data_IF_107173654229
#
_entry.id   IF_107173654229
#
_cell.length_a   1.000
_cell.length_b   1.000
_cell.length_c   1.000
_cell.angle_alpha   90.00
_cell.angle_beta   90.00
_cell.angle_gamma   90.00
#
_symmetry.space_group_name_H-M   'P 1'
#
loop_
_entity.id
_entity.type
_entity.pdbx_description
1 polymer ?
#
# COMPACT_ATOMS: atom_id res chain seq x y z
N UNK A 1 -41.28 -52.65 -31.72
CA UNK A 1 -41.00 -52.57 -30.57
C UNK A 1 -39.44 -51.99 -30.80
N UNK A 2 -38.83 -50.47 -30.98
CA UNK A 2 -38.16 -50.58 -31.60
C UNK A 2 -36.63 -49.95 -31.52
N UNK A 3 -36.03 -50.21 -32.66
CA UNK A 3 -34.31 -50.35 -32.24
C UNK A 3 -34.01 -48.48 -32.50
N UNK A 4 -33.23 -47.96 -31.63
CA UNK A 4 -32.14 -47.20 -32.10
C UNK A 4 -32.38 -45.64 -32.36
N UNK A 5 -32.56 -44.61 -31.35
CA UNK A 5 -32.58 -43.22 -31.70
C UNK A 5 -31.25 -42.86 -31.33
N UNK A 6 -30.85 -41.79 -32.30
CA UNK A 6 -30.24 -40.54 -32.44
C UNK A 6 -28.44 -40.64 -32.05
N UNK A 7 -28.28 -41.04 -33.24
CA UNK A 7 -26.59 -39.81 -33.48
C UNK A 7 -26.88 -38.43 -33.44
N UNK A 8 -26.26 -38.07 -32.23
CA UNK A 8 -26.22 -36.78 -31.73
C UNK A 8 -24.57 -35.97 -32.91
N UNK A 9 -25.02 -35.64 -34.04
CA UNK A 9 -23.91 -35.11 -34.97
C UNK A 9 -23.38 -33.84 -34.84
N UNK A 10 -21.98 -34.00 -33.53
CA UNK A 10 -21.21 -32.46 -32.99
C UNK A 10 -21.35 -31.04 -34.06
N UNK A 11 -21.30 -30.51 -34.41
CA UNK A 11 -21.28 -29.22 -35.61
C UNK A 11 -19.76 -29.00 -35.41
N UNK A 12 -19.29 -28.90 -36.26
CA UNK A 12 -18.05 -28.31 -36.11
C UNK A 12 -18.26 -26.67 -35.83
N UNK A 13 -17.23 -25.92 -34.95
CA UNK A 13 -17.01 -24.18 -34.39
C UNK A 13 -16.13 -23.74 -35.96
N UNK A 14 -16.81 -22.83 -36.04
CA UNK A 14 -16.18 -21.80 -36.81
C UNK A 14 -14.33 -21.73 -36.15
N UNK A 15 -13.50 -21.05 -37.18
CA UNK A 15 -12.66 -20.39 -36.46
C UNK A 15 -12.83 -18.99 -36.09
N UNK A 16 -13.28 -18.62 -34.99
CA UNK A 16 -13.08 -16.87 -34.70
C UNK A 16 -11.78 -16.38 -35.77
N UNK A 17 -12.41 -15.42 -36.60
CA UNK A 17 -11.71 -14.38 -37.27
C UNK A 17 -10.89 -13.52 -36.34
N UNK A 18 -9.67 -13.64 -36.40
CA UNK A 18 -8.62 -12.74 -36.11
C UNK A 18 -9.13 -11.15 -36.64
N UNK A 19 -9.58 -10.28 -35.71
CA UNK A 19 -9.28 -8.82 -36.23
C UNK A 19 -7.81 -8.13 -36.69
N UNK A 20 -7.98 -7.57 -37.64
CA UNK A 20 -6.75 -7.22 -38.68
C UNK A 20 -6.20 -5.85 -37.66
N UNK A 21 -4.50 -6.34 -38.04
CA UNK A 21 -3.94 -5.15 -37.65
C UNK A 21 -4.27 -3.64 -38.84
N UNK A 22 -4.45 -2.62 -38.61
CA UNK A 22 -4.82 -1.27 -38.79
C UNK A 22 -4.28 -0.19 -38.14
N UNK A 23 -3.02 -0.03 -38.95
CA UNK A 23 -2.52 1.14 -38.56
C UNK A 23 -3.49 2.68 -38.14
N UNK A 24 -3.64 3.46 -37.01
CA UNK A 24 -3.98 3.98 -37.20
C UNK A 24 -4.51 4.84 -35.39
N UNK A 25 -3.23 5.35 -35.17
CA UNK A 25 -3.35 6.69 -34.19
C UNK A 25 -2.35 8.03 -34.26
N UNK A 26 -2.98 8.55 -35.26
CA UNK A 26 -2.75 10.15 -35.04
C UNK A 26 -2.88 11.10 -33.57
N UNK A 27 -2.22 11.73 -33.15
CA UNK A 27 -1.37 12.11 -31.90
C UNK A 27 -2.96 12.60 -31.47
N UNK A 28 -2.93 12.31 -30.01
CA UNK A 28 -3.77 13.07 -29.25
C UNK A 28 -3.00 13.96 -28.52
N UNK A 29 -3.56 14.99 -29.20
CA UNK A 29 -3.07 16.49 -28.90
C UNK A 29 -3.65 16.88 -27.46
N UNK A 30 -3.22 17.39 -26.43
CA UNK A 30 -3.31 18.34 -25.25
C UNK A 30 -5.27 18.40 -24.86
N UNK A 31 -5.62 17.99 -23.68
CA UNK A 31 -6.66 18.70 -22.89
C UNK A 31 -5.84 17.88 -21.20
N UNK A 32 -5.52 19.03 -20.49
CA UNK A 32 -4.99 18.52 -19.11
C UNK A 32 -5.75 17.95 -18.15
N UNK A 33 -4.49 16.91 -17.81
CA UNK A 33 -4.43 15.94 -16.76
C UNK A 33 -3.12 15.56 -16.90
N UNK A 34 -2.47 15.72 -16.29
CA UNK A 34 -0.56 14.96 -16.22
C UNK A 34 -1.11 13.12 -16.73
N UNK A 35 -0.18 12.79 -17.59
CA UNK A 35 0.35 11.15 -18.06
C UNK A 35 0.39 10.30 -16.61
N UNK A 36 -0.19 9.65 -17.03
CA UNK A 36 -0.16 8.51 -15.56
C UNK A 36 1.41 8.48 -15.01
N UNK A 37 2.88 8.15 -16.15
CA UNK A 37 3.77 8.28 -16.08
C UNK A 37 4.47 9.41 -15.59
N UNK A 38 4.02 10.26 -15.96
CA UNK A 38 4.19 11.81 -15.61
C UNK A 38 3.85 12.35 -13.93
N UNK A 39 2.88 11.36 -13.25
CA UNK A 39 1.94 11.25 -12.10
C UNK A 39 3.31 10.55 -11.39
N UNK A 40 3.67 9.55 -11.84
CA UNK A 40 4.33 8.04 -11.39
C UNK A 40 6.09 9.21 -11.43
N UNK A 41 6.35 9.81 -11.83
CA UNK A 41 7.46 10.61 -11.97
C UNK A 41 7.80 11.72 -10.78
N UNK A 42 6.67 12.48 -10.89
CA UNK A 42 6.68 13.09 -9.87
C UNK A 42 6.42 12.86 -8.65
N UNK A 43 6.05 11.66 -8.36
CA UNK A 43 5.67 11.21 -7.14
C UNK A 43 7.24 10.44 -6.75
N UNK A 44 7.78 10.16 -7.23
CA UNK A 44 9.19 9.60 -7.80
C UNK A 44 10.27 11.05 -7.44
N UNK A 45 10.39 11.81 -8.01
CA UNK A 45 10.89 12.74 -7.82
C UNK A 45 10.56 13.72 -6.35
N UNK A 46 9.41 13.49 -6.26
CA UNK A 46 9.44 14.36 -4.23
C UNK A 46 9.89 13.07 -3.40
N UNK A 47 9.88 11.91 -3.90
CA UNK A 47 10.64 11.00 -3.22
C UNK A 47 12.25 10.81 -3.01
N UNK A 48 12.82 11.21 -4.26
CA UNK A 48 14.16 11.72 -4.42
C UNK A 48 14.42 12.89 -3.69
N UNK A 49 13.79 13.83 -3.46
CA UNK A 49 13.87 15.20 -3.14
C UNK A 49 13.82 15.06 -1.69
N UNK A 50 12.65 14.26 -1.15
CA UNK A 50 12.95 14.05 0.28
C UNK A 50 14.32 13.02 1.02
N UNK A 51 14.79 12.43 -0.15
CA UNK A 51 16.01 11.53 0.40
C UNK A 51 17.06 12.72 -0.07
N UNK A 52 17.15 13.50 -0.68
CA UNK A 52 17.63 14.52 -0.59
C UNK A 52 18.18 15.42 1.14
N UNK A 53 16.97 15.59 1.35
CA UNK A 53 16.69 16.36 2.57
C UNK A 53 16.90 15.40 3.70
N UNK A 54 17.31 14.22 4.14
CA UNK A 54 17.66 13.48 4.92
C UNK A 54 19.08 13.35 5.05
N UNK A 55 20.09 14.08 4.32
CA UNK A 55 21.34 14.38 4.46
C UNK A 55 21.50 15.55 4.94
N UNK A 56 20.86 16.19 5.27
CA UNK A 56 21.26 17.94 6.02
C UNK A 56 20.30 18.05 6.75
N UNK A 57 19.32 17.31 7.75
CA UNK A 57 18.42 17.43 9.11
C UNK A 57 19.32 16.50 9.68
N UNK A 58 19.69 17.33 11.15
CA UNK A 58 20.42 16.42 12.20
C UNK A 58 19.05 15.96 13.05
N UNK A 59 19.73 14.50 13.78
CA UNK A 59 18.26 14.08 14.28
C UNK A 59 17.61 15.23 15.60
N UNK A 60 16.30 15.19 15.20
CA UNK A 60 15.74 16.08 15.72
C UNK A 60 14.95 14.70 16.94
N UNK A 61 15.30 14.53 17.98
CA UNK A 61 15.32 13.54 18.97
C UNK A 61 15.34 14.51 19.97
N UNK A 62 14.02 14.97 20.58
CA UNK A 62 13.29 15.59 21.80
C UNK A 62 12.39 15.58 21.93
N UNK A 63 11.41 14.56 22.27
CA UNK A 63 10.09 14.30 22.95
C UNK A 63 9.50 12.50 22.13
N UNK A 64 8.76 12.11 23.22
CA UNK A 64 8.22 11.12 23.10
C UNK A 64 6.86 10.94 22.25
N UNK A 65 6.99 11.13 21.11
CA UNK A 65 6.05 11.46 19.77
C UNK A 65 6.55 10.35 19.05
N UNK A 66 5.36 9.94 18.56
CA UNK A 66 5.35 9.03 17.34
C UNK A 66 4.96 9.60 16.11
N UNK A 67 5.86 9.93 14.40
CA UNK A 67 5.40 10.82 13.59
C UNK A 67 4.33 9.83 12.39
N UNK A 68 3.62 10.52 12.06
CA UNK A 68 2.72 10.12 10.74
C UNK A 68 3.11 10.65 9.61
N UNK A 69 3.05 10.10 9.18
CA UNK A 69 3.22 10.21 7.29
C UNK A 69 2.35 10.72 6.64
N UNK A 70 1.97 11.32 5.84
CA UNK A 70 0.69 11.90 5.10
C UNK A 70 0.03 10.66 4.57
N UNK A 71 0.58 9.64 4.56
CA UNK A 71 -0.78 8.84 3.73
C UNK A 71 -1.09 7.99 5.09
N UNK A 72 -0.18 8.10 6.30
CA UNK A 72 -0.96 7.66 7.65
C UNK A 72 -2.14 8.36 7.96
N UNK A 73 -1.60 8.99 8.28
CA UNK A 73 -2.64 10.49 8.29
C UNK A 73 -3.89 10.45 7.77
N UNK A 74 -3.84 10.33 6.24
CA UNK A 74 -5.15 10.09 5.44
C UNK A 74 -5.87 8.95 5.38
N UNK A 75 -4.95 7.56 5.94
CA UNK A 75 -5.81 6.44 6.41
C UNK A 75 -6.63 6.25 7.88
N UNK A 76 -5.35 6.82 8.41
CA UNK A 76 -6.74 7.21 10.00
C UNK A 76 -7.86 7.88 10.24
N UNK A 77 -7.82 9.15 8.84
CA UNK A 77 -9.26 9.77 8.68
C UNK A 77 -10.16 9.34 8.09
N UNK A 78 -9.76 8.73 7.39
CA UNK A 78 -10.54 7.73 6.09
C UNK A 78 -11.17 6.87 6.92
N UNK A 79 -10.65 5.72 7.51
CA UNK A 79 -11.12 4.83 8.25
C UNK A 79 -11.97 5.89 9.67
N UNK A 80 -11.99 7.06 10.03
CA UNK A 80 -12.37 7.72 11.46
C UNK A 80 -11.74 7.00 12.69
N UNK A 81 -10.83 6.55 12.17
CA UNK A 81 -9.88 5.75 13.39
C UNK A 81 -9.53 6.32 15.16
N UNK A 82 -10.24 6.92 15.89
CA UNK A 82 -9.36 7.67 16.98
C UNK A 82 -7.87 7.52 17.03
N UNK A 83 -6.83 8.30 16.87
CA UNK A 83 -5.65 8.47 16.37
C UNK A 83 -5.32 9.83 18.39
N UNK A 84 -5.52 9.18 19.07
CA UNK A 84 -5.54 10.09 20.52
C UNK A 84 -3.72 9.50 20.86
N UNK A 85 -3.51 10.43 22.29
CA UNK A 85 -2.44 10.19 23.31
C UNK A 85 -2.07 8.76 23.43
N UNK A 86 -3.01 7.89 23.98
CA UNK A 86 -3.13 6.56 24.06
C UNK A 86 -2.79 5.81 23.18
N UNK A 87 -3.13 5.96 21.86
CA UNK A 87 -2.94 5.34 20.92
C UNK A 87 -1.34 4.94 20.49
N UNK A 88 -1.12 6.67 20.94
CA UNK A 88 0.22 7.10 20.25
C UNK A 88 1.93 6.77 21.05
N UNK A 89 1.31 6.43 22.71
CA UNK A 89 2.26 5.83 23.84
C UNK A 89 2.14 4.41 23.74
N UNK A 90 0.57 3.45 22.56
CA UNK A 90 0.87 2.25 22.99
C UNK A 90 2.00 1.68 21.31
N UNK A 91 1.89 2.48 20.36
CA UNK A 91 2.57 2.46 19.67
C UNK A 91 4.33 3.06 19.66
N UNK A 92 4.15 4.08 19.96
CA UNK A 92 5.81 4.23 20.93
C UNK A 92 6.56 2.71 21.62
N UNK A 93 5.95 2.69 22.75
CA UNK A 93 6.16 1.41 23.50
C UNK A 93 6.76 0.18 22.34
N UNK A 94 5.55 0.08 21.60
CA UNK A 94 6.03 -1.16 20.55
C UNK A 94 7.29 -0.88 19.67
N UNK A 95 7.39 0.25 19.07
CA UNK A 95 8.38 0.90 18.36
C UNK A 95 10.28 0.45 19.42
N UNK A 96 9.85 0.76 20.42
CA UNK A 96 10.60 0.48 21.34
C UNK A 96 11.35 -1.33 21.85
N UNK A 97 10.42 -1.83 21.88
CA UNK A 97 10.19 -2.73 21.92
C UNK A 97 10.80 -3.68 20.68
N UNK A 98 10.37 -3.03 19.24
CA UNK A 98 11.28 -3.35 18.14
C UNK A 98 12.39 -2.99 17.67
N UNK A 99 12.63 -1.70 18.27
CA UNK A 99 14.28 -1.42 18.14
C UNK A 99 15.37 -1.98 19.35
N UNK A 100 15.01 -2.02 20.35
CA UNK A 100 15.90 -3.35 20.99
C UNK A 100 16.03 -4.38 20.62
N UNK A 101 15.38 -5.04 19.55
CA UNK A 101 15.58 -6.48 18.93
C UNK A 101 16.12 -5.94 17.41
N UNK A 102 16.75 -4.60 17.27
CA UNK A 102 17.49 -4.47 16.09
C UNK A 102 16.11 -4.22 14.61
N UNK A 103 15.24 -3.81 14.61
CA UNK A 103 14.07 -4.14 13.64
C UNK A 103 14.08 -3.06 13.04
N UNK A 104 13.69 -3.09 11.93
CA UNK A 104 14.08 -1.25 10.89
C UNK A 104 12.32 -1.09 10.60
N UNK A 105 11.87 -1.95 9.77
CA UNK A 105 10.51 -2.04 9.28
C UNK A 105 9.53 -3.09 10.24
N UNK A 106 8.57 -2.69 11.12
CA UNK A 106 7.35 -3.38 11.69
C UNK A 106 6.18 -3.33 11.36
N UNK A 107 5.40 -4.43 11.59
CA UNK A 107 4.46 -4.09 11.41
C UNK A 107 3.31 -4.12 12.80
N UNK A 108 2.86 -3.10 13.33
CA UNK A 108 2.06 -3.04 14.70
C UNK A 108 0.95 -3.23 14.68
N UNK A 109 0.44 -4.30 14.97
CA UNK A 109 -0.94 -4.55 15.45
C UNK A 109 -1.68 -4.51 16.89
N UNK A 110 -2.82 -2.98 16.75
CA UNK A 110 -3.41 -2.21 17.71
C UNK A 110 -4.62 -2.55 17.84
N UNK A 111 -5.09 -3.09 18.48
CA UNK A 111 -6.42 -3.25 19.02
C UNK A 111 -6.98 -3.76 16.95
N UNK A 112 -7.45 -2.98 16.02
CA UNK A 112 -8.08 -3.47 15.15
C UNK A 112 -7.40 -3.24 13.99
N UNK A 113 -6.21 -2.36 14.05
CA UNK A 113 -5.77 -1.44 13.88
C UNK A 113 -4.38 -1.97 13.27
N UNK A 114 -3.92 -2.35 12.09
CA UNK A 114 -1.98 -3.00 11.57
C UNK A 114 -1.98 -1.43 10.99
N UNK A 115 -0.62 -0.75 11.21
CA UNK A 115 0.24 -0.43 11.57
C UNK A 115 1.80 -0.23 10.91
N UNK A 116 2.42 0.07 9.48
CA UNK A 116 3.39 -0.23 9.04
C UNK A 116 4.23 1.17 9.52
N UNK A 117 5.15 0.65 10.69
CA UNK A 117 6.28 1.62 11.15
C UNK A 117 7.64 1.57 10.53
N UNK A 118 7.92 2.65 10.19
CA UNK A 118 9.69 2.98 10.45
C UNK A 118 10.11 3.23 11.90
N UNK A 119 11.23 2.21 12.53
CA UNK A 119 11.64 2.22 13.62
C UNK A 119 12.74 3.19 13.62
N UNK A 120 13.46 3.68 12.57
CA UNK A 120 14.91 4.48 13.13
C UNK A 120 14.67 6.02 12.69
N UNK A 121 13.18 5.95 11.90
CA UNK A 121 12.47 7.16 11.71
C UNK A 121 11.57 7.61 12.83
N UNK A 122 11.18 6.43 13.30
CA UNK A 122 9.81 6.76 14.59
C UNK A 122 8.53 7.09 14.28
N UNK A 123 8.38 6.72 12.55
CA UNK A 123 7.42 7.11 11.92
C UNK A 123 6.48 6.51 11.04
N UNK A 124 4.97 6.39 11.08
CA UNK A 124 3.60 5.42 10.85
C UNK A 124 3.54 5.77 9.20
N UNK A 125 3.95 4.57 8.97
CA UNK A 125 4.32 4.46 7.16
C UNK A 125 2.70 4.71 6.25
N UNK A 126 1.95 3.73 7.11
CA UNK A 126 0.58 3.58 7.03
C UNK A 126 -0.07 2.48 8.15
N UNK A 127 -1.52 2.90 7.52
CA UNK A 127 -2.73 2.58 8.33
C UNK A 127 -3.41 1.60 7.65
N UNK A 128 -3.75 0.30 8.63
CA UNK A 128 -4.99 -0.31 7.72
C UNK A 128 -6.16 -1.14 8.59
N UNK A 129 -7.29 -0.48 8.82
CA UNK A 129 -8.14 -0.92 9.58
C UNK A 129 -8.63 -2.24 9.48
N UNK A 130 -8.62 -2.66 10.50
CA UNK A 130 -8.94 -4.74 10.90
C UNK A 130 -10.04 -5.31 9.63
N UNK A 131 -11.08 -4.22 9.89
CA UNK A 131 -12.35 -4.78 8.50
C UNK A 131 -11.34 -4.87 7.18
N UNK A 132 -10.29 -4.68 6.91
CA UNK A 132 -9.84 -4.51 5.30
C UNK A 132 -8.88 -5.56 5.54
N UNK A 133 -8.53 -6.58 6.82
CA UNK A 133 -7.31 -7.25 6.67
C UNK A 133 -7.48 -8.95 6.36
N UNK A 134 -8.58 -9.05 5.46
CA UNK A 134 -8.65 -10.59 5.24
C UNK A 134 -7.32 -10.85 4.44
N UNK A 135 -7.63 -9.86 3.67
CA UNK A 135 -6.02 -10.43 2.08
C UNK A 135 -5.20 -9.66 2.03
N UNK A 136 -4.67 -9.19 2.90
CA UNK A 136 -3.36 -7.87 2.49
C UNK A 136 -1.96 -8.99 2.74
N UNK A 137 -1.03 -9.10 1.55
CA UNK A 137 0.26 -9.54 1.84
C UNK A 137 0.96 -8.16 2.50
N UNK A 138 1.55 -8.28 3.23
CA UNK A 138 2.48 -7.08 3.94
C UNK A 138 3.96 -7.91 3.52
N UNK A 139 4.52 -6.80 2.78
CA UNK A 139 5.98 -7.07 2.72
C UNK A 139 7.18 -6.17 2.61
N UNK A 140 8.05 -6.55 2.50
CA UNK A 140 9.30 -5.59 3.56
C UNK A 140 9.27 -5.25 4.63
N UNK A 141 8.56 -6.24 5.66
CA UNK A 141 8.72 -6.15 7.19
C UNK A 141 9.74 -7.44 8.20
N UNK A 142 10.25 -6.58 8.67
CA UNK A 142 11.27 -7.50 9.86
C UNK A 142 10.73 -7.59 10.67
N UNK A 143 10.16 -6.98 11.63
CA UNK A 143 9.63 -7.30 12.65
C UNK A 143 8.09 -7.21 12.71
N UNK A 144 7.22 -8.09 13.57
CA UNK A 144 5.83 -7.96 13.87
C UNK A 144 5.68 -7.71 15.86
N UNK A 145 5.25 -6.63 15.81
CA UNK A 145 4.61 -6.72 17.43
C UNK A 145 2.93 -6.09 17.14
N UNK A 146 2.55 -7.36 18.22
CA UNK A 146 1.64 -7.20 18.81
C UNK A 146 0.86 -6.46 20.15
N UNK A 147 0.70 -4.55 20.24
CA UNK A 147 0.01 -3.92 21.44
C UNK A 147 -1.08 -4.25 20.82
N UNK A 148 -1.40 -4.53 22.27
CA UNK A 148 -2.82 -4.40 23.13
C UNK A 148 -2.82 -3.35 23.90
#
# INVERSE_FOLDING_TARGET
MDPIREQTRVAPVPPEAAPAEGAGSSPVRAGSGASFQELLAEELDLRAAAEARRHAAAPASSGAGIKLSAHAEQRLRSARVPWGPQQVARVASAVDKVAGKGGKQALVLLDDLALIVSVPNRTVITAVPGERRQENVFTQIDSAVIAS
#
